data_IF_859167851828
#
_entry.id   IF_859167851828
#
_cell.length_a   1.000
_cell.length_b   1.000
_cell.length_c   1.000
_cell.angle_alpha   90.00
_cell.angle_beta   90.00
_cell.angle_gamma   90.00
#
_symmetry.space_group_name_H-M   'P 1'
#
loop_
_entity.id
_entity.type
_entity.pdbx_description
1 polymer ?
#
# COMPACT_ATOMS: atom_id res chain seq x y z
N UNK A 1 51.78 -2.10 -23.23
CA UNK A 1 51.09 -0.56 -22.74
C UNK A 1 49.91 -0.78 -24.02
N UNK A 2 49.38 -1.31 -25.03
CA UNK A 2 48.89 -0.98 -25.87
C UNK A 2 47.24 -1.91 -24.87
N UNK A 3 47.32 -2.97 -24.95
CA UNK A 3 45.85 -3.62 -23.74
C UNK A 3 45.18 -2.87 -23.20
N UNK A 4 45.65 -2.22 -22.11
CA UNK A 4 45.02 -1.11 -21.03
C UNK A 4 43.74 -0.45 -21.53
N UNK A 5 43.85 -0.03 -23.03
CA UNK A 5 43.23 1.00 -23.55
C UNK A 5 42.27 0.55 -24.52
N UNK A 6 41.59 -1.05 -24.77
CA UNK A 6 41.20 -1.93 -24.99
C UNK A 6 39.83 -2.14 -24.25
N UNK A 7 40.02 -2.28 -22.76
CA UNK A 7 40.13 -2.36 -21.76
C UNK A 7 39.18 -1.16 -20.97
N UNK A 8 39.73 -0.21 -21.56
CA UNK A 8 39.09 0.60 -20.22
C UNK A 8 38.39 1.48 -21.78
N UNK A 9 38.18 1.29 -22.97
CA UNK A 9 37.02 1.79 -24.09
C UNK A 9 35.95 0.55 -23.95
N UNK A 10 36.33 -0.24 -23.65
CA UNK A 10 35.12 -1.47 -23.57
C UNK A 10 34.26 -1.04 -22.15
N UNK A 11 35.12 -0.75 -21.22
CA UNK A 11 34.81 0.00 -19.85
C UNK A 11 33.59 1.19 -19.91
N UNK A 12 34.41 2.29 -20.79
CA UNK A 12 33.85 3.82 -20.99
C UNK A 12 32.45 2.81 -21.78
N UNK A 13 31.99 2.27 -22.94
CA UNK A 13 30.87 1.79 -23.51
C UNK A 13 29.99 1.10 -22.68
N UNK A 14 30.50 0.14 -21.42
CA UNK A 14 29.47 -0.48 -20.73
C UNK A 14 28.78 1.01 -19.54
N UNK A 15 29.97 1.82 -19.42
CA UNK A 15 29.33 2.83 -18.22
C UNK A 15 28.18 3.61 -19.34
N UNK A 16 28.73 3.77 -20.45
CA UNK A 16 28.29 4.77 -21.19
C UNK A 16 26.46 4.18 -21.64
N UNK A 17 26.39 3.05 -21.88
CA UNK A 17 25.34 1.47 -21.85
C UNK A 17 24.28 1.81 -21.37
N UNK A 18 25.08 1.77 -19.60
CA UNK A 18 24.20 1.34 -18.20
C UNK A 18 23.76 2.60 -17.97
N UNK A 19 24.78 4.02 -18.29
CA UNK A 19 23.70 5.40 -17.73
C UNK A 19 22.93 6.04 -18.76
N UNK A 20 22.82 5.42 -20.18
CA UNK A 20 21.58 5.64 -20.99
C UNK A 20 20.32 4.93 -20.63
N UNK A 21 20.31 3.83 -20.45
CA UNK A 21 19.75 2.85 -19.55
C UNK A 21 18.77 2.96 -18.40
N UNK A 22 19.83 3.60 -17.57
CA UNK A 22 18.99 4.60 -16.14
C UNK A 22 18.61 5.93 -16.63
N UNK A 23 19.29 6.74 -17.70
CA UNK A 23 18.50 7.88 -17.52
C UNK A 23 17.00 7.65 -18.40
N UNK A 24 17.13 6.86 -19.34
CA UNK A 24 15.51 6.48 -19.88
C UNK A 24 14.82 5.80 -18.86
N UNK A 25 15.02 5.10 -17.96
CA UNK A 25 14.25 4.68 -16.85
C UNK A 25 13.62 5.43 -16.18
N UNK A 26 14.39 6.62 -15.69
CA UNK A 26 14.30 7.65 -14.55
C UNK A 26 13.42 8.41 -15.51
N UNK A 27 13.33 8.84 -16.84
CA UNK A 27 12.52 9.95 -17.48
C UNK A 27 11.07 9.22 -17.70
N UNK A 28 11.08 7.85 -17.98
CA UNK A 28 9.74 6.88 -17.86
C UNK A 28 9.41 7.18 -17.02
N UNK A 29 9.95 7.40 -15.24
CA UNK A 29 9.43 7.01 -13.94
C UNK A 29 8.88 8.63 -14.19
N UNK A 30 9.45 9.46 -14.26
CA UNK A 30 8.45 10.77 -14.04
C UNK A 30 8.28 11.02 -14.95
N UNK A 31 7.24 10.37 -16.47
CA UNK A 31 6.51 10.39 -17.04
C UNK A 31 4.99 9.88 -16.36
N UNK A 32 5.28 8.45 -15.99
CA UNK A 32 4.24 7.77 -14.91
C UNK A 32 3.93 8.56 -13.88
N UNK A 33 4.96 9.23 -13.11
CA UNK A 33 4.32 10.60 -12.15
C UNK A 33 3.28 11.31 -12.79
N UNK A 34 3.72 12.00 -14.01
CA UNK A 34 3.28 12.81 -14.58
C UNK A 34 1.82 12.56 -15.13
N UNK A 35 1.96 11.51 -15.25
CA UNK A 35 0.05 10.88 -15.79
C UNK A 35 -0.47 10.38 -14.17
N UNK A 36 -0.38 10.25 -13.57
CA UNK A 36 -0.76 9.54 -12.65
C UNK A 36 -1.21 11.05 -11.81
N UNK A 37 -0.21 12.22 -11.73
CA UNK A 37 -0.79 13.62 -11.44
C UNK A 37 -1.86 14.11 -11.65
N UNK A 38 -1.86 13.84 -13.27
CA UNK A 38 -2.42 14.24 -14.25
C UNK A 38 -3.96 13.82 -13.81
N UNK A 39 -3.84 12.40 -13.64
CA UNK A 39 -4.83 11.45 -13.59
C UNK A 39 -5.84 11.69 -12.36
N UNK A 40 -5.17 12.34 -10.87
CA UNK A 40 -5.64 12.36 -9.91
C UNK A 40 -6.27 13.94 -9.89
N UNK A 41 -5.60 14.70 -10.24
CA UNK A 41 -6.08 15.95 -10.77
C UNK A 41 -7.05 16.22 -12.01
N UNK A 42 -7.48 15.77 -12.95
CA UNK A 42 -8.25 15.77 -14.04
C UNK A 42 -9.91 14.29 -13.88
N UNK A 43 -9.19 13.25 -13.05
CA UNK A 43 -10.07 11.88 -12.68
C UNK A 43 -9.90 12.16 -11.16
N UNK A 44 -10.06 13.11 -10.00
CA UNK A 44 -9.95 12.64 -8.86
C UNK A 44 -10.89 11.55 -8.81
N UNK A 45 -10.66 10.25 -8.42
CA UNK A 45 -11.03 8.86 -7.90
C UNK A 45 -11.79 9.53 -6.68
N UNK A 46 -13.17 9.55 -6.63
CA UNK A 46 -14.18 10.01 -5.26
C UNK A 46 -14.28 8.41 -4.95
N UNK A 47 -13.11 7.47 -4.65
CA UNK A 47 -13.35 6.97 -3.64
C UNK A 47 -12.60 6.81 -2.57
N UNK A 48 -13.54 7.15 -1.61
CA UNK A 48 -12.73 7.36 -0.30
C UNK A 48 -11.70 6.19 -0.31
N UNK A 49 -10.53 6.49 0.18
CA UNK A 49 -9.65 5.20 0.20
C UNK A 49 -10.21 4.66 1.52
N UNK A 50 -10.65 3.84 1.46
CA UNK A 50 -11.45 2.72 2.13
C UNK A 50 -9.99 2.50 3.26
N UNK A 51 -9.15 3.23 4.28
CA UNK A 51 -8.62 2.88 5.10
C UNK A 51 -9.14 1.31 5.62
N UNK A 52 -8.06 0.07 5.70
CA UNK A 52 -8.66 -1.11 6.34
C UNK A 52 -9.34 -0.74 7.42
N UNK A 53 -10.69 -0.88 7.36
CA UNK A 53 -11.60 -0.40 8.84
C UNK A 53 -11.05 -1.30 9.57
N UNK A 54 -10.63 -1.32 10.16
CA UNK A 54 -10.37 -1.60 11.96
C UNK A 54 -11.44 -1.77 12.22
N UNK A 55 -12.07 -3.11 12.06
CA UNK A 55 -13.44 -3.08 12.83
C UNK A 55 -13.77 -1.82 14.26
N UNK A 56 -14.79 -0.82 14.13
CA UNK A 56 -14.96 -0.14 15.15
C UNK A 56 -16.21 -1.72 16.29
N UNK A 57 -15.12 -2.22 17.03
CA UNK A 57 -16.04 -3.00 17.79
C UNK A 57 -16.86 -2.04 18.57
N UNK A 58 -17.65 -1.58 18.12
CA UNK A 58 -19.18 -0.99 19.07
C UNK A 58 -19.26 -1.45 20.37
N UNK A 59 -18.79 -1.14 21.59
CA UNK A 59 -18.51 -1.68 22.66
C UNK A 59 -19.89 -1.57 23.45
N UNK A 60 -20.66 -0.88 22.49
CA UNK A 60 -22.19 -0.63 22.92
C UNK A 60 -22.89 -1.90 23.10
N UNK A 61 -22.65 -2.40 22.06
CA UNK A 61 -23.31 -3.97 21.12
C UNK A 61 -22.89 -5.19 21.90
N UNK A 62 -21.16 -4.85 22.48
CA UNK A 62 -20.56 -5.93 22.89
C UNK A 62 -21.45 -6.09 24.28
N UNK A 63 -21.57 -4.70 25.26
CA UNK A 63 -22.10 -4.98 26.54
C UNK A 63 -23.39 -5.33 26.18
N UNK A 64 -24.42 -5.08 25.43
CA UNK A 64 -25.54 -5.38 25.38
C UNK A 64 -25.84 -6.95 25.17
N UNK A 65 -24.97 -7.76 24.42
CA UNK A 65 -24.33 -9.26 24.29
C UNK A 65 -24.23 -9.78 25.92
N UNK A 66 -23.39 -8.90 26.15
CA UNK A 66 -23.09 -9.68 27.44
C UNK A 66 -24.44 -9.58 28.51
N UNK A 67 -24.93 -7.99 29.02
CA UNK A 67 -26.19 -8.45 30.13
C UNK A 67 -27.17 -8.66 29.82
N UNK A 68 -27.68 -9.42 28.20
CA UNK A 68 -28.43 -10.41 27.67
C UNK A 68 -28.05 -11.66 28.12
N UNK A 69 -26.80 -12.04 27.64
CA UNK A 69 -26.98 -13.49 28.46
C UNK A 69 -26.47 -13.30 29.86
N UNK A 70 -26.12 -12.61 30.65
CA UNK A 70 -26.46 -12.72 32.16
C UNK A 70 -27.85 -12.59 32.21
N UNK A 71 -28.64 -12.00 31.88
CA UNK A 71 -29.98 -11.74 31.84
C UNK A 71 -30.65 -13.50 31.82
N UNK A 72 -30.23 -14.01 30.56
CA UNK A 72 -30.70 -14.97 30.52
C UNK A 72 -30.31 -16.19 31.34
N UNK A 73 -28.70 -16.62 32.22
CA UNK A 73 -28.82 -17.18 33.05
C UNK A 73 -28.96 -17.57 34.33
N UNK A 74 -29.56 -15.58 34.43
CA UNK A 74 -29.92 -15.37 35.90
C UNK A 74 -31.27 -16.01 35.86
N UNK A 75 -32.13 -15.89 35.10
CA UNK A 75 -33.83 -16.50 34.89
C UNK A 75 -34.06 -17.72 34.92
N UNK A 76 -32.65 -18.40 33.77
CA UNK A 76 -32.68 -20.07 33.85
C UNK A 76 -32.47 -20.54 35.70
N UNK A 77 -31.51 -19.69 36.15
CA UNK A 77 -31.19 -20.10 37.45
C UNK A 77 -32.23 -20.04 38.56
N UNK A 78 -32.68 -18.91 38.47
CA UNK A 78 -34.21 -18.37 39.09
C UNK A 78 -35.22 -19.52 39.19
N UNK A 79 -35.47 -19.75 37.62
CA UNK A 79 -36.55 -21.21 37.22
C UNK A 79 -36.13 -22.33 37.51
N UNK A 80 -34.81 -22.60 37.53
CA UNK A 80 -34.57 -23.90 38.27
C UNK A 80 -34.08 -24.32 39.84
N UNK A 81 -34.38 -23.54 40.22
CA UNK A 81 -34.41 -23.22 42.14
C UNK A 81 -35.63 -23.55 42.24
#
# INVERSE_FOLDING_TARGET
MAEVNYVMEALKFMVLGMGVVFLFLFILVQVIKLQAKLIAKYFPENTPIKAPATPAVDTEDENRRVAAIIAAVTEFRKNKS
#
